data_IF_009707897288
#
_entry.id   IF_009707897288
#
_cell.length_a   1.000
_cell.length_b   1.000
_cell.length_c   1.000
_cell.angle_alpha   90.00
_cell.angle_beta   90.00
_cell.angle_gamma   90.00
#
_symmetry.space_group_name_H-M   'P 1'
#
loop_
_entity.id
_entity.type
_entity.pdbx_description
1 polymer ?
#
# COMPACT_ATOMS: atom_id res chain seq x y z
N UNK A 1 -24.85 9.55 16.12
CA UNK A 1 -25.03 8.32 15.24
C UNK A 1 -23.35 7.96 14.77
N UNK A 2 -22.81 6.88 15.37
CA UNK A 2 -21.29 6.35 15.03
C UNK A 2 -21.32 6.44 13.74
N UNK A 3 -20.04 7.36 13.21
CA UNK A 3 -19.52 7.36 11.85
C UNK A 3 -19.15 6.24 11.00
N UNK A 4 -19.25 5.23 12.33
CA UNK A 4 -18.28 3.86 12.08
C UNK A 4 -19.35 2.59 11.90
N UNK A 5 -20.64 3.15 11.78
CA UNK A 5 -22.04 2.11 11.53
C UNK A 5 -22.30 1.90 9.83
N UNK A 6 -21.94 2.69 9.25
CA UNK A 6 -22.27 2.49 7.61
C UNK A 6 -21.91 1.10 6.93
N UNK A 7 -21.41 0.62 8.13
CA UNK A 7 -20.77 -0.97 7.46
C UNK A 7 -21.60 -2.12 8.22
N UNK A 8 -22.73 -1.38 8.50
CA UNK A 8 -23.92 -2.13 9.83
C UNK A 8 -24.52 -3.54 8.82
N UNK A 9 -24.68 -3.29 7.75
CA UNK A 9 -24.53 -5.11 6.39
C UNK A 9 -23.43 -5.20 6.65
N UNK A 10 -23.48 -6.30 7.84
CA UNK A 10 -22.25 -7.35 7.89
C UNK A 10 -21.75 -7.96 6.30
N UNK A 11 -20.82 -7.34 5.74
CA UNK A 11 -19.92 -8.22 4.59
C UNK A 11 -19.46 -9.84 5.25
N UNK A 12 -19.40 -9.65 6.18
CA UNK A 12 -18.20 -9.81 7.25
C UNK A 12 -18.14 -11.62 8.08
N UNK A 13 -18.63 -12.63 7.47
CA UNK A 13 -18.67 -13.78 8.12
C UNK A 13 -18.64 -14.81 6.87
N UNK A 14 -19.05 -14.97 6.10
CA UNK A 14 -18.72 -15.81 4.92
C UNK A 14 -17.38 -16.00 4.37
N UNK A 15 -16.79 -15.15 3.68
CA UNK A 15 -15.16 -15.02 3.28
C UNK A 15 -14.44 -15.41 4.60
N UNK A 16 -14.23 -14.96 5.34
CA UNK A 16 -13.53 -15.16 6.37
C UNK A 16 -13.64 -16.69 6.66
N UNK A 17 -14.99 -16.79 7.13
CA UNK A 17 -15.28 -18.47 7.14
C UNK A 17 -14.94 -19.28 5.79
N UNK A 18 -14.91 -18.98 4.89
CA UNK A 18 -14.55 -19.40 3.60
C UNK A 18 -12.97 -19.99 4.01
N UNK A 19 -12.13 -18.73 4.08
CA UNK A 19 -10.89 -18.23 4.12
C UNK A 19 -10.14 -19.24 5.04
N UNK A 20 -10.93 -19.58 6.40
CA UNK A 20 -10.70 -20.60 7.45
C UNK A 20 -10.62 -21.68 7.04
N UNK A 21 -11.63 -22.06 6.22
CA UNK A 21 -12.15 -23.51 5.82
C UNK A 21 -11.26 -23.89 4.68
N UNK A 22 -10.47 -22.90 3.96
CA UNK A 22 -9.53 -23.27 3.00
C UNK A 22 -8.05 -23.21 3.54
N UNK A 23 -7.68 -22.71 4.33
CA UNK A 23 -6.94 -22.49 5.52
C UNK A 23 -6.54 -23.83 6.09
N UNK A 24 -7.81 -24.73 6.76
CA UNK A 24 -8.06 -25.93 7.43
C UNK A 24 -7.78 -26.85 6.60
N UNK A 25 -8.01 -26.34 5.73
CA UNK A 25 -8.52 -27.65 4.10
C UNK A 25 -6.52 -28.61 3.93
N UNK A 26 -5.96 -26.70 3.58
CA UNK A 26 -4.01 -26.95 3.40
C UNK A 26 -3.87 -27.50 4.83
N UNK A 27 -3.89 -26.92 6.14
CA UNK A 27 -3.51 -27.33 7.20
C UNK A 27 -3.02 -29.10 6.98
N UNK A 28 -4.69 -29.48 6.19
CA UNK A 28 -4.65 -31.07 6.12
C UNK A 28 -3.80 -31.68 5.25
N UNK A 29 -3.39 -31.20 4.14
CA UNK A 29 -2.77 -31.65 3.27
C UNK A 29 -1.12 -31.46 3.16
N UNK A 30 -1.14 -30.50 4.00
CA UNK A 30 0.37 -30.62 4.92
C UNK A 30 0.91 -31.64 5.67
N UNK A 31 -0.47 -32.17 6.99
CA UNK A 31 -0.25 -32.99 7.49
C UNK A 31 -0.04 -34.25 7.05
N UNK A 32 -0.57 -34.19 6.07
CA UNK A 32 -0.48 -35.84 4.85
C UNK A 32 0.53 -35.97 4.04
N UNK A 33 1.53 -34.87 4.27
CA UNK A 33 2.97 -34.54 3.52
C UNK A 33 2.72 -34.58 2.14
N UNK A 34 1.37 -34.22 1.63
CA UNK A 34 1.11 -33.63 0.21
C UNK A 34 1.66 -32.26 -0.69
N UNK A 35 1.93 -31.47 0.75
CA UNK A 35 2.23 -29.98 0.43
C UNK A 35 3.22 -29.83 1.40
N UNK A 36 4.99 -28.82 0.94
CA UNK A 36 6.19 -28.49 1.61
C UNK A 36 5.37 -27.35 1.98
N UNK A 37 6.41 -26.91 3.10
CA UNK A 37 6.01 -26.05 4.30
C UNK A 37 5.98 -24.72 3.08
N UNK A 38 6.79 -24.47 2.70
CA UNK A 38 7.12 -23.28 1.42
C UNK A 38 5.54 -22.90 0.90
N UNK A 39 5.08 -23.71 0.28
CA UNK A 39 4.05 -23.95 -0.53
C UNK A 39 2.95 -23.36 0.16
N UNK A 40 2.83 -24.05 1.29
CA UNK A 40 1.73 -24.34 2.48
C UNK A 40 1.57 -22.41 2.77
N UNK A 41 2.93 -21.99 2.99
CA UNK A 41 2.94 -20.35 3.45
C UNK A 41 2.73 -19.71 2.14
N UNK A 42 2.95 -19.78 1.09
CA UNK A 42 2.83 -19.06 -0.35
C UNK A 42 0.99 -18.87 -0.49
N UNK A 43 0.80 -20.21 -0.42
CA UNK A 43 -1.03 -20.70 -0.96
C UNK A 43 -1.64 -19.94 0.41
N UNK A 44 -1.59 -20.21 1.63
CA UNK A 44 -2.19 -19.30 2.86
C UNK A 44 -2.31 -17.54 2.74
N UNK A 45 -0.81 -16.72 2.13
CA UNK A 45 -0.54 -15.62 1.70
C UNK A 45 -1.99 -15.15 0.57
N UNK A 46 -1.59 -15.90 -0.32
CA UNK A 46 -2.28 -16.01 -1.19
C UNK A 46 -3.86 -15.85 -1.50
N UNK A 47 -4.39 -16.51 -0.26
CA UNK A 47 -6.25 -16.72 0.09
C UNK A 47 -6.06 -15.54 1.27
N UNK A 48 -5.31 -15.38 1.82
CA UNK A 48 -5.49 -13.95 2.91
C UNK A 48 -5.81 -12.81 2.40
N UNK A 49 -4.54 -12.54 1.25
CA UNK A 49 -4.83 -11.38 0.69
C UNK A 49 -6.17 -11.66 -0.27
N UNK A 50 -6.24 -12.21 -1.32
CA UNK A 50 -7.50 -12.00 -2.26
C UNK A 50 -8.54 -12.13 -0.88
N UNK A 51 -8.86 -12.38 0.36
CA UNK A 51 -9.90 -12.03 0.85
C UNK A 51 -9.79 -10.47 1.41
N UNK A 52 -8.73 -10.28 1.72
CA UNK A 52 -8.86 -8.84 2.12
C UNK A 52 -8.86 -7.90 1.07
N UNK A 53 -8.06 -8.07 -0.06
CA UNK A 53 -8.67 -7.37 -1.03
C UNK A 53 -10.26 -7.34 -1.46
N UNK A 54 -10.88 -8.12 -1.51
CA UNK A 54 -12.12 -8.46 -1.64
C UNK A 54 -12.94 -7.66 -0.53
N UNK A 55 -12.63 -7.83 0.66
CA UNK A 55 -13.55 -7.30 1.59
C UNK A 55 -12.90 -5.61 1.06
N UNK A 56 -11.85 -4.96 0.98
CA UNK A 56 -11.50 -3.82 0.60
C UNK A 56 -12.69 -3.21 -0.37
N UNK A 57 -13.15 -4.06 -1.60
CA UNK A 57 -13.75 -3.87 -2.33
C UNK A 57 -15.09 -3.26 -2.12
N UNK A 58 -15.92 -4.97 -1.69
CA UNK A 58 -17.06 -4.75 -0.81
C UNK A 58 -16.99 -3.63 0.20
N UNK A 59 -16.49 -2.96 0.99
CA UNK A 59 -16.82 -2.07 1.79
C UNK A 59 -16.95 -0.55 1.23
N UNK A 60 -15.87 -0.47 0.25
CA UNK A 60 -16.00 0.88 -0.58
C UNK A 60 -17.52 0.85 -1.67
N UNK A 61 -17.93 -0.58 -2.09
CA UNK A 61 -19.28 -0.50 -2.37
C UNK A 61 -20.60 0.16 -1.93
N UNK A 62 -20.36 -0.54 -0.15
CA UNK A 62 -20.91 -0.21 1.13
C UNK A 62 -21.46 0.95 1.63
N UNK A 63 -20.14 1.65 1.45
CA UNK A 63 -20.09 3.13 1.93
C UNK A 63 -20.77 3.99 0.31
N UNK A 64 -20.87 3.61 -0.81
CA UNK A 64 -21.27 4.74 -1.64
C UNK A 64 -22.72 4.16 -1.87
N UNK A 65 -23.21 3.19 -1.73
CA UNK A 65 -24.50 3.11 -1.70
C UNK A 65 -25.57 3.35 -0.57
N UNK A 66 -24.92 3.34 1.06
CA UNK A 66 -25.93 3.08 2.26
C UNK A 66 -25.52 4.59 2.59
N UNK A 67 -24.42 4.86 2.79
CA UNK A 67 -24.17 6.09 3.50
C UNK A 67 -23.34 7.24 2.76
N UNK A 68 -23.30 8.04 1.46
CA UNK A 68 -22.75 8.89 1.05
C UNK A 68 -22.33 9.87 2.28
N UNK A 69 -23.33 10.14 3.01
CA UNK A 69 -22.62 11.66 3.65
C UNK A 69 -22.06 11.05 4.98
N UNK A 70 -21.71 10.01 5.34
CA UNK A 70 -20.81 9.23 6.28
C UNK A 70 -19.45 10.37 6.43
N UNK A 71 -18.81 10.94 7.19
CA UNK A 71 -17.76 11.34 7.52
C UNK A 71 -16.82 10.64 7.35
N UNK A 72 -16.09 9.53 7.82
CA UNK A 72 -15.27 9.23 7.11
C UNK A 72 -15.06 8.48 5.84
N UNK A 73 -16.34 8.21 4.87
CA UNK A 73 -15.85 8.25 3.62
C UNK A 73 -15.91 9.61 3.22
N UNK A 74 -16.10 11.07 3.04
CA UNK A 74 -15.98 11.74 2.90
C UNK A 74 -14.63 12.44 2.84
N UNK A 75 -13.76 12.39 3.84
CA UNK A 75 -13.00 12.44 4.35
C UNK A 75 -11.74 11.98 3.11
N UNK A 76 -11.80 10.31 2.94
CA UNK A 76 -10.88 9.79 2.73
C UNK A 76 -11.16 10.27 1.35
N UNK A 77 -12.69 10.10 0.74
CA UNK A 77 -12.65 10.11 -1.06
C UNK A 77 -12.46 11.37 -1.52
N UNK A 78 -12.87 12.04 -0.77
CA UNK A 78 -12.79 13.41 -1.01
C UNK A 78 -10.80 14.51 -1.09
N UNK A 79 -10.28 13.14 -0.48
CA UNK A 79 -8.71 13.48 -0.25
C UNK A 79 -8.41 14.45 0.53
N UNK A 80 -9.65 15.37 1.20
CA UNK A 80 -9.11 15.80 2.53
C UNK A 80 -8.33 14.93 3.25
N UNK A 81 -8.31 13.98 3.56
CA UNK A 81 -7.78 13.44 5.21
C UNK A 81 -8.07 12.06 5.04
N UNK A 82 -6.89 10.70 5.24
CA UNK A 82 -7.31 9.37 5.43
C UNK A 82 -7.33 8.75 3.88
N UNK A 83 -6.51 7.64 3.87
CA UNK A 83 -6.72 6.84 2.55
C UNK A 83 -7.64 5.95 2.71
N UNK A 84 -8.54 5.02 1.69
CA UNK A 84 -9.68 4.22 1.72
C UNK A 84 -8.57 2.78 2.27
N UNK A 85 -7.63 2.77 2.09
CA UNK A 85 -6.80 1.73 3.18
C UNK A 85 -6.76 1.84 4.28
N UNK A 86 -6.54 2.98 5.07
CA UNK A 86 -6.65 3.31 6.41
C UNK A 86 -8.26 3.03 6.88
N UNK A 87 -9.03 3.60 6.40
CA UNK A 87 -10.48 3.64 6.70
C UNK A 87 -10.73 2.11 6.75
N UNK A 88 -10.17 0.92 6.02
CA UNK A 88 -10.13 -0.61 5.80
C UNK A 88 -9.73 -1.35 7.09
N UNK A 89 -8.68 -0.37 7.46
CA UNK A 89 -7.96 -1.21 8.86
C UNK A 89 -8.68 -0.65 10.27
N UNK A 90 -9.54 0.39 9.81
CA UNK A 90 -10.66 1.20 10.89
C UNK A 90 -12.19 0.06 10.81
N UNK A 91 -12.30 -0.58 9.91
CA UNK A 91 -13.49 -1.11 9.89
C UNK A 91 -13.71 -2.52 9.66
N UNK A 92 -12.84 -2.68 8.36
CA UNK A 92 -12.52 -4.05 7.90
C UNK A 92 -11.48 -4.85 8.94
N UNK A 93 -10.85 -6.00 8.64
CA UNK A 93 -9.83 -7.03 9.03
C UNK A 93 -8.49 -6.51 8.79
N UNK A 94 -7.46 -6.25 9.53
CA UNK A 94 -6.38 -5.40 9.47
C UNK A 94 -5.31 -6.12 8.21
N UNK A 95 -5.87 -7.55 8.52
CA UNK A 95 -5.08 -8.06 7.26
C UNK A 95 -3.93 -8.91 7.68
N UNK A 96 -2.94 -9.56 6.55
CA UNK A 96 -1.56 -9.91 6.66
C UNK A 96 -0.66 -9.13 7.11
N UNK A 97 0.48 -9.19 8.14
CA UNK A 97 1.83 -8.54 8.43
C UNK A 97 3.00 -9.33 8.24
N UNK A 98 3.92 -8.28 8.31
CA UNK A 98 4.89 -8.77 7.74
C UNK A 98 6.29 -9.19 9.38
N UNK A 99 7.12 -10.04 9.65
CA UNK A 99 7.80 -10.09 10.88
C UNK A 99 8.96 -9.16 10.35
N UNK A 100 10.04 -8.83 11.38
CA UNK A 100 11.15 -7.86 11.48
C UNK A 100 11.87 -8.24 10.22
N UNK A 101 12.28 -9.83 9.75
CA UNK A 101 13.19 -9.89 8.52
C UNK A 101 12.20 -9.71 7.46
N UNK A 102 11.25 -9.15 7.72
CA UNK A 102 10.29 -9.43 5.87
C UNK A 102 9.89 -10.10 5.40
N UNK A 103 9.38 -11.53 6.37
CA UNK A 103 8.75 -12.66 5.66
C UNK A 103 7.38 -12.42 6.06
N UNK A 104 6.22 -12.79 5.61
CA UNK A 104 5.00 -12.40 5.89
C UNK A 104 4.77 -13.31 6.87
N UNK A 105 3.74 -13.35 8.02
CA UNK A 105 3.79 -14.69 8.65
C UNK A 105 2.14 -14.71 8.25
N UNK A 106 1.76 -16.44 8.86
CA UNK A 106 0.53 -16.63 8.01
C UNK A 106 -0.46 -17.02 8.96
N UNK A 107 -0.46 -16.20 9.79
CA UNK A 107 -1.51 -15.35 11.10
C UNK A 107 -1.94 -14.27 10.42
N UNK A 108 -2.96 -14.29 9.77
CA UNK A 108 -3.89 -12.64 9.73
C UNK A 108 -4.58 -12.20 11.17
N UNK A 109 -4.67 -11.21 10.79
CA UNK A 109 -5.10 -10.32 11.73
C UNK A 109 -6.68 -10.13 11.44
N UNK A 110 -7.31 -10.85 11.74
CA UNK A 110 -9.12 -10.68 11.45
C UNK A 110 -9.44 -9.43 12.47
N UNK A 111 -8.95 -9.28 13.54
CA UNK A 111 -9.60 -7.91 14.26
C UNK A 111 -9.72 -6.61 13.52
N UNK A 112 -10.53 -6.22 14.08
CA UNK A 112 -10.73 -4.48 13.18
C UNK A 112 -9.77 -3.64 14.40
N UNK A 113 -9.33 -2.21 13.79
CA UNK A 113 -9.18 -1.22 14.72
C UNK A 113 -10.55 -0.56 16.29
N UNK A 114 -11.71 -1.00 15.37
CA UNK A 114 -13.04 -0.39 16.24
C UNK A 114 -13.30 -1.47 17.39
N UNK A 115 -13.43 -2.51 17.27
CA UNK A 115 -13.82 -3.38 18.17
C UNK A 115 -12.29 -4.29 19.16
N UNK A 116 -10.73 -3.61 18.34
CA UNK A 116 -9.79 -3.64 19.15
C UNK A 116 -9.12 -4.94 18.73
N UNK A 117 -7.71 -5.09 18.55
CA UNK A 117 -6.86 -6.16 18.72
C UNK A 117 -6.92 -6.93 19.95
N UNK A 118 -6.56 -8.19 20.06
CA UNK A 118 -5.96 -9.31 20.88
C UNK A 118 -4.39 -9.05 20.86
N UNK A 119 -4.06 -9.52 22.16
CA UNK A 119 -2.56 -9.33 23.05
C UNK A 119 -1.73 -9.82 21.61
N UNK A 120 -1.73 -11.01 20.93
CA UNK A 120 -0.96 -11.33 19.52
C UNK A 120 -1.27 -10.70 18.28
N UNK A 121 -2.16 -10.22 18.21
CA UNK A 121 -2.59 -9.42 17.11
C UNK A 121 -1.65 -7.99 17.09
N UNK A 122 -1.76 -7.34 18.55
CA UNK A 122 -0.89 -6.18 18.66
C UNK A 122 0.34 -6.20 18.50
N UNK A 123 1.05 -7.14 18.92
CA UNK A 123 2.25 -7.43 18.86
C UNK A 123 2.54 -7.88 17.29
N UNK A 124 1.97 -8.43 17.19
CA UNK A 124 2.31 -8.58 15.48
C UNK A 124 2.32 -7.01 15.01
N UNK A 125 1.32 -6.70 14.75
CA UNK A 125 0.93 -5.34 14.15
C UNK A 125 2.32 -4.11 14.85
N UNK A 126 3.11 -4.55 15.89
CA UNK A 126 4.26 -3.52 16.41
C UNK A 126 5.60 -3.72 15.46
N UNK A 127 5.69 -4.93 14.93
CA UNK A 127 6.76 -5.20 13.91
C UNK A 127 6.82 -4.96 12.72
N UNK A 128 5.72 -4.73 12.11
CA UNK A 128 5.33 -3.66 10.96
C UNK A 128 5.45 -2.35 10.95
N UNK A 129 5.29 -1.75 12.28
CA UNK A 129 4.81 -0.16 12.64
C UNK A 129 6.57 -0.22 12.92
N UNK A 130 7.22 -0.72 13.60
CA UNK A 130 8.65 -0.81 14.08
C UNK A 130 9.52 -0.19 12.64
N UNK A 131 9.29 -1.56 11.69
CA UNK A 131 10.05 -0.88 10.72
C UNK A 131 9.55 -0.03 10.16
N UNK A 132 8.30 -0.03 9.53
CA UNK A 132 8.13 1.55 9.18
C UNK A 132 8.54 2.58 9.49
N UNK A 133 8.86 2.87 11.17
CA UNK A 133 9.56 3.95 11.79
C UNK A 133 11.06 4.03 11.37
N UNK A 134 11.84 2.94 11.01
CA UNK A 134 13.17 2.91 11.15
C UNK A 134 13.65 2.90 9.47
N UNK A 135 12.28 2.34 8.25
CA UNK A 135 12.50 2.93 7.16
C UNK A 135 12.31 4.72 7.36
N UNK A 136 11.44 4.83 7.81
CA UNK A 136 11.09 6.31 7.19
C UNK A 136 12.53 7.68 7.90
N UNK A 137 13.10 6.38 8.92
CA UNK A 137 14.47 7.21 9.27
C UNK A 137 15.46 7.35 8.15
N UNK A 138 15.86 6.06 7.80
CA UNK A 138 16.92 5.60 6.78
C UNK A 138 16.50 6.66 5.38
N UNK A 139 15.48 6.64 5.02
CA UNK A 139 14.82 7.14 3.70
C UNK A 139 14.81 8.56 4.07
N UNK A 140 14.83 8.91 5.33
CA UNK A 140 15.50 10.74 5.41
C UNK A 140 16.68 11.06 5.33
N UNK A 141 17.62 10.11 5.76
CA UNK A 141 18.92 10.20 5.69
C UNK A 141 19.44 10.32 4.16
N UNK A 142 18.74 9.09 3.63
CA UNK A 142 19.36 8.94 2.26
C UNK A 142 18.75 10.29 1.24
N UNK A 143 17.91 10.84 1.56
CA UNK A 143 17.41 11.87 0.66
C UNK A 143 17.98 12.99 1.16
N UNK A 144 18.41 13.69 2.37
CA UNK A 144 19.43 14.62 2.62
C UNK A 144 20.61 14.11 2.21
N UNK A 145 21.26 13.29 2.20
CA UNK A 145 22.59 12.88 1.48
C UNK A 145 22.47 13.38 0.12
N UNK A 146 21.30 12.90 -0.98
CA UNK A 146 21.10 12.79 -2.31
C UNK A 146 21.00 14.07 -2.76
N UNK A 147 20.35 15.15 -1.39
CA UNK A 147 20.39 16.54 -2.24
C UNK A 147 21.68 17.13 -1.91
N UNK A 148 22.26 16.83 -0.94
CA UNK A 148 23.63 17.41 -0.59
C UNK A 148 24.45 16.89 -2.10
N UNK A 149 24.78 15.78 -2.49
CA UNK A 149 25.50 15.29 -3.40
C UNK A 149 25.08 16.00 -4.82
N UNK A 150 23.33 16.03 -5.02
CA UNK A 150 23.46 17.00 -6.13
C UNK A 150 23.61 18.30 -6.09
N UNK A 151 23.45 19.16 -4.79
CA UNK A 151 23.56 20.56 -4.84
C UNK A 151 25.28 20.48 -5.09
N UNK A 152 26.36 19.76 -4.61
CA UNK A 152 27.45 19.28 -4.46
C UNK A 152 28.50 19.70 -5.96
N UNK A 153 27.68 19.14 -7.01
CA UNK A 153 27.78 19.07 -8.02
C UNK A 153 27.15 20.27 -9.36
N UNK A 154 25.75 20.48 -8.63
CA UNK A 154 25.08 21.93 -9.68
C UNK A 154 25.45 23.13 -8.85
N UNK A 155 26.21 23.39 -8.29
CA UNK A 155 26.00 24.70 -7.33
C UNK A 155 27.37 25.98 -8.08
N UNK A 156 27.59 25.20 -9.43
CA UNK A 156 28.68 25.64 -10.31
C UNK A 156 27.35 26.27 -11.76
N UNK A 157 27.21 25.76 -11.83
CA UNK A 157 25.59 25.81 -12.76
C UNK A 157 24.76 26.81 -12.69
N UNK A 158 25.31 28.33 -13.48
CA UNK A 158 24.33 29.27 -13.73
C UNK A 158 23.78 29.62 -15.27
N UNK A 159 22.81 30.01 -15.34
CA UNK A 159 22.27 30.66 -16.63
C UNK A 159 22.97 32.20 -16.75
N UNK A 160 24.35 32.40 -17.57
CA UNK A 160 24.70 33.52 -17.83
C UNK A 160 24.46 34.05 -19.42
N UNK A 161 23.45 33.85 -19.88
CA UNK A 161 23.07 33.89 -21.59
C UNK A 161 21.85 33.02 -21.40
N UNK A 162 20.86 34.17 -22.43
CA UNK A 162 19.91 33.11 -23.24
C UNK A 162 19.93 32.72 -24.07
N UNK A 163 20.52 32.60 -25.08
CA UNK A 163 21.35 31.98 -26.31
C UNK A 163 22.57 31.60 -26.26
N UNK A 164 23.17 30.50 -26.40
CA UNK A 164 24.96 30.05 -26.87
C UNK A 164 24.65 29.83 -28.18
N UNK A 165 23.80 29.65 -29.50
CA UNK A 165 23.89 29.76 -31.03
C UNK A 165 24.03 28.47 -31.11
N UNK A 166 23.80 26.93 -29.66
CA UNK A 166 24.24 25.63 -30.79
C UNK A 166 23.32 24.99 -31.64
N UNK A 167 23.38 24.66 -32.18
CA UNK A 167 22.08 23.28 -33.14
C UNK A 167 22.48 22.33 -32.71
N UNK A 168 22.78 22.05 -31.92
CA UNK A 168 22.80 20.63 -31.07
C UNK A 168 21.47 20.36 -30.10
N UNK A 169 20.99 19.46 -30.14
CA UNK A 169 19.56 19.32 -29.40
C UNK A 169 19.03 17.55 -29.29
N UNK A 170 17.98 17.34 -28.33
CA UNK A 170 17.84 16.05 -28.39
C UNK A 170 16.33 16.16 -28.50
N UNK A 171 16.48 15.11 -29.17
CA UNK A 171 15.03 14.80 -29.95
C UNK A 171 14.39 14.22 -28.76
N UNK A 172 12.91 14.43 -28.40
CA UNK A 172 12.05 13.89 -27.15
C UNK A 172 10.86 13.34 -28.21
N UNK A 173 10.64 12.14 -28.41
CA UNK A 173 9.30 11.87 -29.05
C UNK A 173 8.28 11.97 -28.00
N UNK A 174 7.19 12.73 -28.13
CA UNK A 174 5.92 12.67 -26.95
C UNK A 174 5.42 10.84 -27.96
N UNK A 175 4.92 10.61 -26.57
CA UNK A 175 3.69 9.30 -27.04
C UNK A 175 3.10 8.60 -27.77
N UNK A 176 2.59 10.18 -28.45
CA UNK A 176 1.49 10.46 -29.49
C UNK A 176 1.91 10.76 -30.93
N UNK A 177 2.54 10.03 -31.70
CA UNK A 177 2.67 9.77 -33.11
C UNK A 177 2.41 11.13 -33.94
N UNK A 178 3.26 12.24 -33.46
CA UNK A 178 2.64 13.68 -34.27
C UNK A 178 3.59 14.18 -33.83
N UNK A 179 4.81 14.99 -34.58
CA UNK A 179 5.85 15.93 -34.98
C UNK A 179 6.55 15.16 -33.89
N UNK A 180 8.26 14.99 -34.64
CA UNK A 180 9.43 15.54 -33.97
C UNK A 180 9.83 16.78 -33.44
N UNK A 181 9.52 17.96 -32.76
CA UNK A 181 9.56 18.89 -32.35
C UNK A 181 11.37 18.72 -31.75
N UNK A 182 11.92 19.52 -32.24
CA UNK A 182 13.54 19.44 -31.12
C UNK A 182 13.13 20.42 -30.27
N UNK A 183 12.76 19.66 -29.05
CA UNK A 183 12.00 20.86 -27.66
C UNK A 183 13.22 21.30 -26.97
N UNK A 184 14.98 20.63 -27.13
CA UNK A 184 15.55 20.73 -26.12
C UNK A 184 16.80 21.13 -27.02
N UNK A 185 16.84 22.24 -27.77
CA UNK A 185 18.49 22.59 -27.58
C UNK A 185 19.35 22.40 -26.75
N UNK A 186 20.30 21.17 -26.69
CA UNK A 186 21.09 21.05 -25.55
C UNK A 186 22.03 22.33 -24.88
N UNK A 187 21.38 23.50 -24.49
CA UNK A 187 22.21 24.11 -23.96
C UNK A 187 23.23 23.84 -22.64
N UNK A 188 24.07 23.38 -23.49
CA UNK A 188 25.42 22.78 -22.76
C UNK A 188 26.07 23.96 -22.07
N UNK A 189 25.82 24.32 -19.88
CA UNK A 189 25.77 25.36 -19.55
C UNK A 189 27.56 24.91 -19.33
#
# INVERSE_FOLDING_TARGET
>A
MDPYDGARRKPDLSWIQDAEQQSLILEKYYHYGNVYAVEKLHQSIEIWYATSEYLRQEMNLNFRMTEPFNPVHIMSFSGTRGNTSQVHQLVGMRGLMSDPQGQMIDLPIQSNLRKGLSLTEYIISCYGARKGVVDIAVRTSDAGYLTRRLIEVVQHIVVRRTDCGTARGISVSLRNGMMLERIFIQTVF
#
